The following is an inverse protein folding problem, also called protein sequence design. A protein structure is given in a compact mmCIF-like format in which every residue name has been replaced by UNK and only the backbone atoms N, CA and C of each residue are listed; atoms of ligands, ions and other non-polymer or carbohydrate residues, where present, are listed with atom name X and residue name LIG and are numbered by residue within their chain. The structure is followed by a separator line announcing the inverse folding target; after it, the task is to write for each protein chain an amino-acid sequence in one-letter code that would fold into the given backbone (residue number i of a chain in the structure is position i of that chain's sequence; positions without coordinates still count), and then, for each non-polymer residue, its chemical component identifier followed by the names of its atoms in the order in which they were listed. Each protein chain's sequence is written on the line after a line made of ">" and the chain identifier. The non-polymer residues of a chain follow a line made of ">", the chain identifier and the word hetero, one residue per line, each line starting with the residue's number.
data_IF_263999486231
#
_entry.id   IF_263999486231
#
_cell.length_a   1.000
_cell.length_b   1.000
_cell.length_c   1.000
_cell.angle_alpha   90.00
_cell.angle_beta   90.00
_cell.angle_gamma   90.00
#
_symmetry.space_group_name_H-M   'P 1'
#
loop_
_entity.id
_entity.type
_entity.pdbx_description
1 polymer ?
#
# COMPACT_ATOMS: atom_id res chain seq x y z
N UNK A 1 13.23 -21.76 9.72
CA UNK A 1 13.27 -23.01 9.24
C UNK A 1 14.77 -23.81 8.54
N UNK A 2 15.85 -22.36 9.52
CA UNK A 2 17.37 -22.84 9.92
C UNK A 2 17.83 -24.45 11.02
N UNK A 3 16.64 -24.43 12.25
CA UNK A 3 16.67 -25.46 12.77
C UNK A 3 16.46 -26.85 12.29
N UNK A 4 15.51 -27.09 11.37
CA UNK A 4 15.34 -27.98 10.42
C UNK A 4 16.50 -28.64 9.50
N UNK A 5 16.63 -27.25 9.12
CA UNK A 5 18.15 -27.71 8.26
C UNK A 5 19.16 -28.17 8.46
N UNK A 6 19.86 -27.31 9.94
CA UNK A 6 20.91 -28.09 10.78
C UNK A 6 20.56 -29.68 11.10
N UNK A 7 19.45 -30.10 11.56
CA UNK A 7 19.45 -31.53 12.33
C UNK A 7 18.85 -31.79 11.15
N UNK A 8 18.56 -32.02 9.41
CA UNK A 8 18.59 -32.72 8.58
C UNK A 8 19.94 -32.64 8.27
N UNK A 9 20.87 -31.59 8.45
CA UNK A 9 22.75 -32.10 7.78
C UNK A 9 23.50 -32.48 8.95
N UNK A 10 22.85 -32.81 9.90
CA UNK A 10 24.02 -33.23 11.34
C UNK A 10 23.31 -34.47 12.02
N UNK A 11 22.02 -34.70 11.07
CA UNK A 11 21.74 -36.56 11.16
C UNK A 11 22.23 -37.39 10.50
N UNK A 12 22.27 -36.69 8.95
CA UNK A 12 23.21 -37.35 7.77
C UNK A 12 24.00 -37.45 7.62
N UNK A 13 25.32 -38.36 8.28
CA UNK A 13 26.72 -38.21 7.98
C UNK A 13 27.18 -38.60 6.45
N UNK A 14 26.18 -38.38 5.51
CA UNK A 14 26.17 -39.21 4.07
C UNK A 14 25.66 -38.55 2.92
N UNK A 15 25.65 -36.83 3.70
CA UNK A 15 24.85 -36.23 2.43
C UNK A 15 26.67 -35.75 1.82
N UNK A 16 26.95 -35.75 0.75
CA UNK A 16 27.90 -35.06 0.58
C UNK A 16 27.90 -33.94 -0.25
N UNK A 17 28.90 -32.30 -0.11
CA UNK A 17 29.05 -31.54 -0.62
C UNK A 17 28.39 -31.28 -1.57
N UNK A 18 28.32 -32.19 -2.87
CA UNK A 18 27.79 -31.91 -4.22
C UNK A 18 26.26 -32.63 -4.43
N UNK A 19 26.01 -33.43 -3.45
CA UNK A 19 24.78 -34.11 -3.48
C UNK A 19 23.65 -32.72 -3.22
N UNK A 20 24.11 -32.15 -1.93
CA UNK A 20 23.54 -30.74 -1.66
C UNK A 20 23.48 -30.01 -2.33
N UNK A 21 24.20 -29.77 -3.20
CA UNK A 21 24.39 -28.68 -3.86
C UNK A 21 23.91 -28.92 -4.92
N UNK A 22 23.37 -30.04 -5.57
CA UNK A 22 22.90 -30.57 -7.02
C UNK A 22 21.46 -30.64 -6.53
N UNK A 23 20.82 -30.72 -5.30
CA UNK A 23 19.55 -30.79 -4.25
C UNK A 23 18.66 -29.77 -4.47
N UNK A 24 19.84 -28.62 -4.07
CA UNK A 24 19.42 -26.97 -3.96
C UNK A 24 18.93 -26.81 -5.38
N UNK A 25 20.09 -27.10 -5.80
CA UNK A 25 20.18 -25.90 -7.94
C UNK A 25 18.51 -26.64 -8.28
N UNK A 26 18.51 -28.66 -8.47
CA UNK A 26 17.44 -28.86 -8.68
C UNK A 26 16.26 -27.99 -8.64
N UNK A 27 15.96 -28.12 -7.07
CA UNK A 27 14.62 -27.55 -6.33
C UNK A 27 14.59 -26.01 -6.77
N UNK A 28 15.69 -25.30 -6.11
CA UNK A 28 16.02 -23.80 -6.96
C UNK A 28 15.28 -23.89 -8.38
N UNK A 29 15.81 -24.39 -9.33
CA UNK A 29 15.48 -24.35 -10.74
C UNK A 29 14.09 -24.98 -10.89
N UNK A 30 13.44 -26.23 -10.26
CA UNK A 30 12.39 -26.41 -10.84
C UNK A 30 11.60 -25.94 -10.28
N UNK A 31 11.29 -25.52 -9.05
CA UNK A 31 10.58 -24.59 -8.45
C UNK A 31 10.63 -23.07 -8.45
N UNK A 32 11.89 -22.33 -8.90
CA UNK A 32 12.05 -20.69 -9.39
C UNK A 32 11.41 -21.12 -10.49
N UNK A 33 11.61 -21.63 -12.05
CA UNK A 33 10.72 -21.75 -13.23
C UNK A 33 9.39 -21.53 -12.97
N UNK A 34 8.84 -22.02 -12.18
CA UNK A 34 7.60 -22.08 -11.92
C UNK A 34 7.01 -20.81 -10.82
N UNK A 35 7.42 -20.31 -10.11
CA UNK A 35 7.40 -19.48 -8.84
C UNK A 35 8.19 -18.08 -9.68
N UNK A 36 8.62 -18.15 -11.00
CA UNK A 36 9.53 -16.36 -11.58
C UNK A 36 8.54 -15.75 -12.04
N UNK A 37 7.13 -16.31 -13.03
CA UNK A 37 6.05 -15.39 -13.20
C UNK A 37 5.23 -14.86 -12.28
N UNK A 38 4.88 -15.66 -11.12
CA UNK A 38 4.23 -15.49 -10.21
C UNK A 38 4.42 -14.14 -9.71
N UNK A 39 5.84 -14.27 -9.06
CA UNK A 39 6.60 -13.41 -8.35
C UNK A 39 6.84 -12.13 -9.26
N UNK A 40 7.58 -12.19 -10.54
CA UNK A 40 7.38 -10.99 -11.44
C UNK A 40 5.48 -10.39 -11.54
N UNK A 41 4.74 -10.76 -10.93
CA UNK A 41 3.39 -10.00 -11.70
C UNK A 41 3.42 -9.18 -10.07
N UNK A 42 3.67 -10.17 -9.12
CA UNK A 42 3.65 -9.76 -7.98
C UNK A 42 4.25 -8.43 -7.64
N UNK A 43 5.34 -8.04 -8.30
CA UNK A 43 6.19 -7.42 -7.97
C UNK A 43 5.77 -6.13 -8.79
N UNK A 44 5.37 -6.81 -10.18
CA UNK A 44 4.67 -5.34 -11.37
C UNK A 44 3.04 -4.74 -10.44
N UNK A 45 2.82 -5.95 -10.11
CA UNK A 45 1.22 -5.37 -9.64
C UNK A 45 1.62 -4.59 -8.39
N UNK A 46 2.66 -4.78 -7.05
CA UNK A 46 2.96 -3.87 -6.04
C UNK A 46 3.78 -2.26 -6.46
N UNK A 47 4.30 -2.34 -7.85
CA UNK A 47 5.53 -1.40 -8.62
C UNK A 47 4.49 -0.67 -9.06
N UNK A 48 3.09 -0.76 -9.49
CA UNK A 48 1.84 -0.28 -10.02
C UNK A 48 1.44 0.80 -9.07
N UNK A 49 0.66 0.07 -7.76
CA UNK A 49 0.27 0.35 -6.81
C UNK A 49 1.10 1.51 -5.94
N UNK A 50 2.38 1.15 -5.49
CA UNK A 50 3.35 2.33 -5.30
C UNK A 50 3.73 3.62 -6.25
N UNK A 51 3.49 3.12 -7.60
CA UNK A 51 3.63 4.50 -8.48
C UNK A 51 2.31 5.12 -8.44
N UNK A 52 1.52 4.31 -8.60
CA UNK A 52 0.01 4.99 -8.15
C UNK A 52 0.19 5.97 -7.11
N UNK A 53 0.22 5.84 -6.43
CA UNK A 53 0.12 6.27 -4.47
C UNK A 53 1.39 7.42 -4.42
N UNK A 54 2.51 7.02 -5.32
CA UNK A 54 3.43 7.99 -5.20
C UNK A 54 3.05 9.39 -6.09
N UNK A 55 2.66 8.56 -7.38
CA UNK A 55 1.99 9.52 -8.14
C UNK A 55 0.38 10.91 -8.01
N UNK A 56 -0.33 9.87 -7.37
CA UNK A 56 -1.21 10.91 -6.96
C UNK A 56 -0.93 11.67 -5.73
N UNK A 57 -0.01 11.71 -4.94
CA UNK A 57 0.71 12.36 -3.41
C UNK A 57 1.44 13.64 -4.39
N UNK A 58 2.26 13.16 -5.30
CA UNK A 58 2.83 14.02 -6.35
C UNK A 58 2.18 15.54 -6.78
N UNK A 59 0.90 14.80 -7.15
CA UNK A 59 -0.37 15.63 -7.61
C UNK A 59 -1.13 16.12 -6.49
N UNK A 60 -1.23 15.81 -5.93
CA UNK A 60 -2.20 16.56 -4.74
C UNK A 60 -0.98 17.83 -3.93
N UNK A 61 0.61 17.54 -3.59
CA UNK A 61 1.35 18.62 -3.61
C UNK A 61 1.20 19.31 -4.67
N UNK A 62 1.72 19.51 -5.71
CA UNK A 62 1.55 20.36 -6.69
C UNK A 62 0.43 21.24 -6.79
N UNK A 63 -0.96 20.38 -7.06
CA UNK A 63 -2.27 21.58 -6.58
C UNK A 63 -1.60 22.49 -5.89
N UNK A 64 -1.68 21.95 -4.42
CA UNK A 64 -1.52 22.58 -3.20
C UNK A 64 -1.23 23.58 -3.30
N UNK A 65 0.76 23.35 -3.92
CA UNK A 65 1.44 25.07 -4.14
C UNK A 65 1.24 25.80 -5.01
N UNK A 66 0.21 25.22 -6.28
CA UNK A 66 -0.21 26.21 -7.08
C UNK A 66 -1.81 26.85 -6.95
N UNK A 67 -2.40 26.49 -6.04
CA UNK A 67 -3.46 27.06 -5.32
C UNK A 67 -3.35 27.98 -4.29
N UNK A 68 -2.45 27.08 -3.30
CA UNK A 68 -2.28 27.81 -1.95
C UNK A 68 -0.98 28.30 -1.30
N UNK A 69 -0.11 27.75 -2.51
CA UNK A 69 1.25 28.22 -2.25
C UNK A 69 2.12 27.89 -1.09
N UNK A 70 2.78 28.43 -0.03
CA UNK A 70 3.46 27.58 1.55
C UNK A 70 2.58 27.32 2.10
N UNK A 71 1.03 27.85 1.86
CA UNK A 71 0.21 27.74 2.54
C UNK A 71 -0.55 26.39 2.57
N UNK A 72 -0.91 26.05 1.47
CA UNK A 72 -0.94 24.65 1.08
C UNK A 72 -0.05 23.31 1.45
N UNK A 73 1.41 23.51 1.19
CA UNK A 73 2.32 22.71 1.41
C UNK A 73 2.56 22.42 3.00
N UNK A 74 2.40 23.33 3.86
CA UNK A 74 2.12 22.92 5.41
C UNK A 74 1.45 21.89 5.70
N UNK A 75 0.31 21.43 4.89
CA UNK A 75 -0.70 20.26 5.11
C UNK A 75 -0.11 19.17 4.26
N UNK A 76 0.77 18.81 3.57
CA UNK A 76 1.74 18.34 2.95
C UNK A 76 1.96 16.82 4.04
N UNK A 77 2.91 17.20 5.20
CA UNK A 77 3.14 16.12 5.95
C UNK A 77 2.42 15.61 6.72
N UNK A 78 1.01 16.01 7.23
CA UNK A 78 -0.49 15.62 7.69
C UNK A 78 -0.95 14.74 7.08
N UNK A 79 -1.01 15.11 5.34
CA UNK A 79 -1.61 14.54 4.16
C UNK A 79 -1.05 12.66 3.93
N UNK A 80 0.67 12.61 3.99
CA UNK A 80 1.40 12.12 3.76
C UNK A 80 0.82 10.93 4.78
N UNK A 81 0.96 11.10 6.57
CA UNK A 81 0.86 10.36 7.53
C UNK A 81 -0.54 9.58 7.34
N UNK A 82 -1.46 10.40 6.53
CA UNK A 82 -2.68 9.78 6.49
C UNK A 82 -3.33 9.86 5.16
N UNK A 83 -2.64 9.68 3.72
CA UNK A 83 -2.43 9.07 2.51
C UNK A 83 -3.06 7.96 2.28
N UNK A 84 -4.42 7.81 1.72
CA UNK A 84 -5.17 6.92 1.06
C UNK A 84 -5.31 7.39 -0.30
N UNK A 85 -5.44 6.31 -1.17
CA UNK A 85 -5.56 6.74 -2.55
C UNK A 85 -7.38 7.28 -2.81
N UNK A 86 -8.21 7.12 -2.34
CA UNK A 86 -9.39 7.88 -1.84
C UNK A 86 -9.36 9.00 -1.25
N UNK A 87 -8.76 8.89 -0.40
CA UNK A 87 -8.57 10.43 0.14
C UNK A 87 -8.07 11.37 -0.73
N UNK A 88 -6.74 10.89 -1.03
CA UNK A 88 -5.82 11.67 -2.36
C UNK A 88 -7.07 11.99 -3.19
N UNK A 89 -7.56 11.03 -3.76
CA UNK A 89 -8.35 11.54 -4.78
C UNK A 89 -9.65 12.98 -4.46
N UNK A 90 -10.26 12.61 -3.76
CA UNK A 90 -11.04 13.32 -2.93
C UNK A 90 -10.44 14.85 -2.48
N UNK A 91 -8.92 14.85 -2.29
CA UNK A 91 -8.26 16.18 -1.92
C UNK A 91 -8.09 16.83 -3.22
N UNK A 92 -7.52 15.70 -4.38
CA UNK A 92 -7.76 16.98 -5.84
C UNK A 92 -9.14 17.23 -6.26
N UNK A 93 -9.95 16.62 -6.07
CA UNK A 93 -11.65 17.37 -6.31
C UNK A 93 -12.19 18.37 -5.36
N UNK A 94 -11.66 18.47 -4.06
CA UNK A 94 -11.72 19.01 -3.29
C UNK A 94 -11.02 20.86 -3.20
N UNK A 95 -9.25 20.52 -3.97
CA UNK A 95 -8.66 21.62 -4.14
C UNK A 95 -9.30 22.57 -5.52
N UNK A 96 -9.90 21.81 -6.12
CA UNK A 96 -10.12 22.54 -7.31
C UNK A 96 -11.67 23.57 -6.50
N UNK A 97 -12.22 22.80 -6.11
CA UNK A 97 -13.63 24.01 -4.71
C UNK A 97 -13.55 24.98 -3.97
N UNK A 98 -12.54 24.19 -2.99
CA UNK A 98 -12.44 25.30 -2.07
C UNK A 98 -11.32 26.20 -2.04
N UNK A 99 -11.15 27.44 -1.28
CA UNK A 99 -10.94 28.94 -1.42
C UNK A 99 -9.53 28.68 -0.28
N UNK A 100 -9.65 27.66 0.65
CA UNK A 100 -9.24 27.76 1.60
C UNK A 100 -7.94 26.98 2.06
N UNK A 101 -6.87 26.32 2.43
CA UNK A 101 -6.21 25.18 2.96
C UNK A 101 -6.62 24.70 4.46
N UNK A 102 -7.65 25.54 5.29
CA UNK A 102 -7.98 25.46 6.27
C UNK A 102 -9.93 24.04 6.02
N UNK A 103 -10.11 24.83 5.06
CA UNK A 103 -11.46 23.97 4.67
C UNK A 103 -11.36 22.55 3.96
N UNK A 104 -9.77 22.87 3.23
CA UNK A 104 -9.12 21.52 2.65
C UNK A 104 -8.88 20.47 3.93
N UNK A 105 -8.28 20.96 4.87
CA UNK A 105 -7.83 19.81 6.68
C UNK A 105 -9.08 19.19 6.71
N UNK A 106 -10.45 19.71 6.36
CA UNK A 106 -12.05 19.24 6.84
C UNK A 106 -12.16 17.96 6.12
N UNK A 107 -11.43 18.16 4.64
CA UNK A 107 -12.13 16.91 3.93
C UNK A 107 -11.03 15.62 4.10
N UNK A 108 -9.89 15.70 5.02
CA UNK A 108 -9.51 14.68 4.95
C UNK A 108 -8.95 14.02 6.56
N UNK A 109 -9.32 15.24 7.58
CA UNK A 109 -9.44 15.25 8.77
C UNK A 109 -10.54 14.31 9.60
N UNK A 110 -12.10 14.55 8.68
CA UNK A 110 -12.68 13.36 8.38
C UNK A 110 -12.80 12.54 8.34
N UNK A 111 -12.75 11.28 8.95
CA UNK A 111 -12.69 10.11 8.70
C UNK A 111 -14.13 10.14 7.63
N UNK A 112 -14.17 9.39 6.11
CA UNK A 112 -15.65 8.95 5.75
C UNK A 112 -15.88 8.36 7.21
N UNK A 113 -17.01 8.71 7.13
CA UNK A 113 -18.03 7.70 7.88
C UNK A 113 -18.45 6.58 7.02
N UNK A 114 -17.70 5.29 7.84
CA UNK A 114 -18.04 4.32 7.13
C UNK A 114 -19.66 3.67 7.14
N UNK A 115 -20.26 4.05 5.89
CA UNK A 115 -21.82 3.40 5.75
C UNK A 115 -22.52 3.46 6.55
N UNK A 116 -23.12 5.05 6.71
CA UNK A 116 -24.46 4.92 7.15
C UNK A 116 -25.42 4.15 6.35
N UNK A 117 -25.84 2.66 6.18
CA UNK A 117 -26.33 2.44 5.68
C UNK A 117 -27.99 3.00 6.43
N UNK A 118 -29.18 3.04 6.32
CA UNK A 118 -30.46 3.29 6.59
C UNK A 118 -30.67 2.14 7.53
N UNK A 119 -31.17 2.50 8.88
CA UNK A 119 -31.99 1.43 9.93
C UNK A 119 -33.12 2.68 9.94
N UNK A 120 -34.08 2.46 9.51
CA UNK A 120 -35.19 2.93 9.76
C UNK A 120 -35.18 3.88 11.09
N UNK A 121 -35.72 5.12 11.45
CA UNK A 121 -36.35 5.42 12.31
C UNK A 121 -37.90 4.74 12.37
N UNK A 122 -38.18 3.42 12.96
CA UNK A 122 -39.32 3.40 13.73
C UNK A 122 -40.22 4.41 14.44
N UNK A 123 -40.92 5.04 14.59
CA UNK A 123 -41.59 5.83 15.62
C UNK A 123 -42.27 4.94 16.36
N UNK A 124 -42.17 5.26 17.79
CA UNK A 124 -42.85 4.28 18.85
C UNK A 124 -44.63 5.00 18.73
N UNK A 125 -45.40 4.86 17.87
CA UNK A 125 -46.80 4.97 18.20
C UNK A 125 -47.74 3.70 19.08
N UNK A 126 -48.35 4.36 19.77
CA UNK A 126 -48.97 3.88 21.38
C UNK A 126 -50.37 2.84 20.69
#
# INVERSE_FOLDING_TARGET
>A
MEALLRYLCTGTDRLEPTELQQAVQQALTDEGDQLMPTIAERWIEEGERRGLERGLLNGVALALELRFGEGGLRLLPEIEQRADTSTLQALMEAIKRVASPEELRQVYASRPPGTCGGHGSVPPQA
#
